data_IF_349109804665
#
_entry.id   IF_349109804665
#
_cell.length_a   1.000
_cell.length_b   1.000
_cell.length_c   1.000
_cell.angle_alpha   90.00
_cell.angle_beta   90.00
_cell.angle_gamma   90.00
#
_symmetry.space_group_name_H-M   'P 1'
#
loop_
_entity.id
_entity.type
_entity.pdbx_description
1 polymer ?
#
# COMPACT_ATOMS: atom_id res chain seq x y z
N UNK A 1 -12.01 37.72 4.61
CA UNK A 1 -11.64 37.84 2.94
C UNK A 1 -10.04 37.28 3.06
N UNK A 2 -9.16 37.00 1.76
CA UNK A 2 -8.23 36.73 2.00
C UNK A 2 -7.06 37.71 2.88
N UNK A 3 -7.47 38.98 2.30
CA UNK A 3 -6.54 39.47 3.31
C UNK A 3 -6.51 39.49 4.66
N UNK A 4 -7.66 39.27 5.30
CA UNK A 4 -7.97 38.75 6.71
C UNK A 4 -7.20 37.64 7.46
N UNK A 5 -7.24 36.44 6.67
CA UNK A 5 -6.80 35.16 6.88
C UNK A 5 -5.62 35.80 6.74
N UNK A 6 -4.95 36.12 5.91
CA UNK A 6 -2.90 36.47 5.77
C UNK A 6 -3.24 37.00 6.55
N UNK A 7 -3.51 38.14 7.19
CA UNK A 7 -3.11 38.85 8.31
C UNK A 7 -3.04 38.40 9.27
N UNK A 8 -3.94 37.24 9.91
CA UNK A 8 -3.99 36.07 10.55
C UNK A 8 -2.56 35.39 11.08
N UNK A 9 -2.33 34.76 9.45
CA UNK A 9 -1.16 33.88 9.62
C UNK A 9 0.42 34.87 9.77
N UNK A 10 0.39 36.28 9.74
CA UNK A 10 1.62 36.88 9.50
C UNK A 10 1.53 37.51 11.05
N UNK A 11 0.59 37.72 11.58
CA UNK A 11 0.62 37.73 13.09
C UNK A 11 0.84 36.72 13.88
N UNK A 12 0.78 35.50 13.52
CA UNK A 12 1.53 33.74 13.65
C UNK A 12 2.85 33.66 13.39
N UNK A 13 3.49 35.02 12.72
CA UNK A 13 5.10 34.11 12.69
C UNK A 13 5.17 34.21 11.00
N UNK A 14 4.35 33.55 10.02
CA UNK A 14 4.35 33.26 8.65
C UNK A 14 4.83 34.26 7.81
N UNK A 15 5.45 34.37 6.80
CA UNK A 15 6.23 35.43 6.13
C UNK A 15 5.13 34.54 4.86
N UNK A 16 4.27 35.93 4.49
CA UNK A 16 3.17 35.85 3.46
C UNK A 16 3.74 37.18 2.59
N UNK A 17 3.73 36.57 0.78
CA UNK A 17 3.33 37.98 0.54
C UNK A 17 2.02 39.05 0.34
N UNK A 18 1.88 40.22 -0.20
CA UNK A 18 1.09 41.06 0.00
C UNK A 18 -0.41 40.43 -0.36
N UNK A 19 -0.34 39.81 -1.49
CA UNK A 19 -1.61 39.06 -1.86
C UNK A 19 -1.43 37.60 -2.24
N UNK A 20 -1.58 36.44 -1.07
CA UNK A 20 -1.26 35.58 -1.54
C UNK A 20 -3.04 35.14 -2.12
N UNK A 21 -2.80 33.76 -2.61
CA UNK A 21 -3.95 33.08 -3.97
C UNK A 21 -4.84 32.11 -2.63
N UNK A 22 -5.91 32.69 -2.86
CA UNK A 22 -6.83 31.60 -2.25
C UNK A 22 -7.78 31.15 -3.62
N UNK A 23 -7.95 29.75 -3.54
CA UNK A 23 -8.98 29.19 -4.71
C UNK A 23 -9.31 28.30 -3.84
N UNK A 24 -10.15 27.24 -4.34
CA UNK A 24 -11.47 25.83 -4.07
C UNK A 24 -9.98 25.15 -4.37
N UNK A 25 -10.41 24.18 -2.80
CA UNK A 25 -9.64 23.32 -2.77
C UNK A 25 -10.05 22.40 -4.34
N UNK A 26 -9.58 20.82 -4.60
CA UNK A 26 -10.27 19.75 -5.23
C UNK A 26 -11.34 19.23 -4.47
N UNK A 27 -11.12 19.47 -3.08
CA UNK A 27 -12.46 18.64 -1.93
C UNK A 27 -13.26 20.11 -2.06
N UNK A 28 -14.42 19.26 -1.75
CA UNK A 28 -15.64 20.07 -1.23
C UNK A 28 -15.46 20.49 0.04
N UNK A 29 -15.65 21.90 0.17
CA UNK A 29 -15.86 22.68 1.29
C UNK A 29 -14.43 22.82 1.97
N UNK A 30 -13.41 22.52 1.33
CA UNK A 30 -11.88 23.32 1.91
C UNK A 30 -11.26 24.59 0.52
N UNK A 31 -10.89 25.45 0.93
CA UNK A 31 -10.00 26.30 0.22
C UNK A 31 -9.02 26.08 0.93
N UNK A 32 -7.84 26.40 -0.34
CA UNK A 32 -6.42 26.94 -0.22
C UNK A 32 -6.02 28.05 -0.33
N UNK A 33 -5.15 28.55 0.49
CA UNK A 33 -3.94 29.82 0.69
C UNK A 33 -2.85 28.70 0.15
N UNK A 34 -2.06 29.79 -1.24
CA UNK A 34 -1.09 29.63 -1.47
C UNK A 34 -0.37 30.86 -1.65
N UNK A 35 1.01 30.99 -0.86
CA UNK A 35 1.91 32.13 -1.33
C UNK A 35 2.90 31.40 -2.03
N UNK A 36 2.74 31.65 -3.18
CA UNK A 36 4.36 31.90 -4.53
C UNK A 36 5.80 32.15 -4.05
N UNK A 37 5.71 33.16 -3.06
CA UNK A 37 7.02 33.72 -3.04
C UNK A 37 7.69 32.83 -1.96
N UNK A 38 6.75 33.06 -0.38
CA UNK A 38 7.05 31.68 0.30
C UNK A 38 7.35 30.40 0.45
N UNK A 39 6.38 30.12 -0.84
CA UNK A 39 5.94 28.56 -0.74
C UNK A 39 5.15 28.03 0.45
N UNK A 40 4.82 28.64 1.33
CA UNK A 40 3.66 28.46 2.38
C UNK A 40 2.04 28.20 1.70
N UNK A 41 1.63 27.13 2.09
CA UNK A 41 0.14 26.31 1.66
C UNK A 41 -0.41 26.25 3.12
N UNK A 42 -1.55 26.63 2.81
CA UNK A 42 -2.45 26.26 3.82
C UNK A 42 -4.10 25.95 3.75
N UNK A 43 -4.63 25.27 4.24
CA UNK A 43 -6.31 24.86 4.10
C UNK A 43 -7.11 25.69 5.11
N UNK A 44 -8.28 25.91 4.31
CA UNK A 44 -9.34 26.61 5.17
C UNK A 44 -10.24 25.88 5.13
N UNK A 45 -10.97 25.53 6.20
CA UNK A 45 -12.17 24.96 6.07
C UNK A 45 -12.99 25.46 7.31
N UNK A 46 -14.64 25.61 6.85
CA UNK A 46 -15.24 25.91 7.86
C UNK A 46 -15.64 25.02 9.04
N UNK A 47 -15.52 26.18 10.05
CA UNK A 47 -16.16 24.25 11.30
C UNK A 47 -17.71 23.80 11.23
N UNK A 48 -18.15 22.90 11.83
CA UNK A 48 -19.73 22.16 10.88
C UNK A 48 -20.35 23.03 11.15
N UNK A 49 -20.50 24.18 12.54
CA UNK A 49 -21.26 25.38 12.34
C UNK A 49 -21.69 26.04 11.30
N UNK A 50 -20.80 26.17 10.81
CA UNK A 50 -20.47 27.46 9.29
C UNK A 50 -19.88 28.64 9.97
N UNK A 51 -19.27 28.76 11.38
CA UNK A 51 -19.16 29.86 11.88
C UNK A 51 -17.93 30.47 12.31
N UNK A 52 -17.04 29.55 12.13
CA UNK A 52 -15.41 29.40 12.42
C UNK A 52 -14.53 29.24 10.99
N UNK A 53 -13.48 29.96 10.30
CA UNK A 53 -12.94 29.48 9.94
C UNK A 53 -11.41 28.85 10.22
N UNK A 54 -11.54 27.23 10.15
CA UNK A 54 -10.26 26.63 10.41
C UNK A 54 -9.32 27.11 9.78
N UNK A 55 -8.00 27.24 10.20
CA UNK A 55 -6.50 27.18 9.51
C UNK A 55 -5.68 26.52 9.65
N UNK A 56 -5.42 25.27 8.79
CA UNK A 56 -4.58 24.44 8.70
C UNK A 56 -3.32 24.15 7.94
N UNK A 57 -2.28 24.20 8.42
CA UNK A 57 -1.03 23.84 7.18
C UNK A 57 -1.27 22.67 6.62
N UNK A 58 -0.70 22.73 5.02
CA UNK A 58 -1.28 22.18 3.93
C UNK A 58 -0.93 20.23 4.40
N UNK A 59 0.37 20.30 5.16
CA UNK A 59 0.87 19.13 5.39
C UNK A 59 0.10 18.19 6.10
N UNK A 60 -0.82 19.45 7.25
CA UNK A 60 -1.91 19.26 7.98
C UNK A 60 -3.62 19.11 8.12
N UNK A 61 -3.46 19.55 7.23
CA UNK A 61 -5.03 20.08 7.05
C UNK A 61 -6.23 18.64 6.90
N UNK A 62 -5.54 17.47 7.01
CA UNK A 62 -6.38 16.35 7.41
C UNK A 62 -6.45 16.23 8.93
N UNK A 63 -5.80 16.83 9.71
CA UNK A 63 -5.99 16.68 11.11
C UNK A 63 -6.85 17.50 11.71
N UNK A 64 -8.23 17.89 10.89
CA UNK A 64 -8.92 18.66 11.56
C UNK A 64 -10.23 17.82 12.48
N UNK A 65 -11.29 18.46 13.25
CA UNK A 65 -12.31 17.66 13.93
C UNK A 65 -13.23 17.00 13.30
N UNK A 66 -13.29 17.15 11.98
CA UNK A 66 -14.43 15.94 10.90
C UNK A 66 -13.81 15.11 10.11
N UNK A 67 -12.15 15.24 10.09
CA UNK A 67 -11.71 14.52 9.05
C UNK A 67 -11.79 12.81 9.51
N UNK A 68 -11.77 12.63 8.60
CA UNK A 68 -11.91 10.75 7.94
C UNK A 68 -10.70 9.88 8.91
N UNK A 69 -9.92 11.05 8.54
CA UNK A 69 -8.20 10.30 8.82
C UNK A 69 -7.90 10.58 10.68
N UNK A 70 -8.97 10.99 11.59
CA UNK A 70 -8.89 10.64 12.97
C UNK A 70 -8.70 9.23 14.03
N UNK A 71 -7.97 8.69 14.36
CA UNK A 71 -7.55 7.83 14.49
C UNK A 71 -9.54 6.69 15.35
N UNK A 72 -10.51 7.73 15.90
CA UNK A 72 -12.04 7.57 15.80
C UNK A 72 -12.21 7.56 14.63
N UNK A 73 -12.28 7.69 13.95
CA UNK A 73 -13.10 7.80 12.45
C UNK A 73 -12.81 6.78 11.41
N UNK A 74 -11.59 6.45 11.71
CA UNK A 74 -10.68 5.44 10.35
C UNK A 74 -12.19 3.99 10.92
N UNK A 75 -11.98 3.68 9.34
CA UNK A 75 -13.03 2.45 9.17
C UNK A 75 -12.21 0.89 8.85
N UNK A 76 -12.96 -0.33 8.93
CA UNK A 76 -12.09 -1.08 8.09
C UNK A 76 -10.78 -1.12 8.76
N UNK A 77 -10.12 -1.30 7.36
CA UNK A 77 -8.68 -1.36 6.62
C UNK A 77 -7.29 -0.48 7.44
N UNK A 78 -8.44 1.04 7.60
CA UNK A 78 -7.59 2.14 7.93
C UNK A 78 -7.25 2.21 9.68
N UNK A 79 -7.96 1.38 9.98
CA UNK A 79 -7.86 1.25 11.62
C UNK A 79 -6.72 0.85 12.39
N UNK A 80 -5.90 0.23 11.24
CA UNK A 80 -4.66 -0.84 11.55
C UNK A 80 -5.05 -1.70 12.11
N UNK A 81 -4.16 -3.25 12.13
CA UNK A 81 -4.32 -4.29 12.70
C UNK A 81 -3.39 -4.45 14.16
N UNK A 82 -4.19 -4.43 15.11
CA UNK A 82 -3.69 -4.78 16.32
C UNK A 82 -2.23 -5.05 16.74
N UNK A 83 -2.88 -6.43 16.45
CA UNK A 83 -1.61 -7.64 16.40
C UNK A 83 -0.63 -7.21 15.45
N UNK A 84 0.74 -7.24 15.26
CA UNK A 84 1.84 -7.34 14.20
C UNK A 84 1.69 -9.02 13.74
N UNK A 85 1.52 -9.75 14.46
CA UNK A 85 1.35 -11.36 14.40
C UNK A 85 0.72 -11.64 13.25
N UNK A 86 -1.05 -11.08 13.69
CA UNK A 86 -2.32 -10.86 12.85
C UNK A 86 -2.10 -10.51 11.68
N UNK A 87 -1.35 -9.09 11.67
CA UNK A 87 -0.85 -8.15 10.69
C UNK A 87 -0.48 -8.91 9.83
N UNK A 88 0.79 -10.10 10.15
CA UNK A 88 1.97 -10.72 9.24
C UNK A 88 1.04 -11.85 8.65
N UNK A 89 0.43 -12.53 9.35
CA UNK A 89 -0.69 -13.83 8.81
C UNK A 89 -1.61 -13.18 7.40
N UNK A 90 -2.16 -12.27 7.88
CA UNK A 90 -3.12 -11.76 6.80
C UNK A 90 -2.36 -11.05 5.52
N UNK A 91 -1.08 -10.49 5.54
CA UNK A 91 -0.36 -10.23 4.78
C UNK A 91 0.46 -11.01 3.82
N UNK A 92 0.27 -12.60 4.47
CA UNK A 92 0.90 -13.91 3.73
C UNK A 92 0.12 -14.69 3.20
N UNK A 93 -0.77 -15.27 4.08
CA UNK A 93 -1.81 -16.28 3.82
C UNK A 93 -3.50 -15.99 4.19
N UNK A 94 -3.52 -14.71 4.44
CA UNK A 94 -4.91 -14.69 5.50
C UNK A 94 -5.62 -13.69 3.92
N UNK A 95 -6.88 -12.58 4.25
CA UNK A 95 -7.55 -11.75 3.48
C UNK A 95 -6.50 -11.29 2.62
N UNK A 96 -5.95 -10.39 2.84
CA UNK A 96 -5.04 -10.28 2.00
C UNK A 96 -3.41 -10.30 1.49
N UNK A 97 -3.46 -11.93 1.89
CA UNK A 97 -2.51 -12.38 1.58
C UNK A 97 -1.95 -12.92 0.33
N UNK A 98 -0.47 -13.06 0.26
CA UNK A 98 0.59 -12.94 -0.98
C UNK A 98 0.03 -14.47 -1.29
N UNK A 99 0.17 -15.25 -0.53
CA UNK A 99 -0.12 -16.85 -1.25
C UNK A 99 -1.36 -17.32 -0.86
N UNK A 100 -2.72 -16.57 -0.41
CA UNK A 100 -3.65 -16.95 -0.59
C UNK A 100 -4.92 -15.98 -1.47
N UNK A 101 -4.40 -15.18 -1.80
CA UNK A 101 -4.95 -14.56 -3.29
C UNK A 101 -4.33 -14.91 -4.39
N UNK A 102 -3.20 -14.79 -4.53
CA UNK A 102 -2.68 -15.74 -5.82
C UNK A 102 -1.00 -16.62 -5.17
N UNK A 103 -2.11 -17.83 -4.81
CA UNK A 103 -1.18 -19.61 -4.85
C UNK A 103 -0.25 -19.70 -6.00
N UNK A 104 -0.68 -18.93 -6.97
CA UNK A 104 0.61 -19.19 -7.80
C UNK A 104 2.23 -18.66 -7.46
N UNK A 105 2.10 -17.63 -6.51
CA UNK A 105 3.61 -17.69 -6.05
C UNK A 105 4.23 -18.46 -5.24
N UNK A 106 3.41 -19.73 -4.90
CA UNK A 106 4.39 -21.16 -4.66
C UNK A 106 5.24 -21.51 -6.00
N UNK A 107 4.97 -21.28 -6.94
CA UNK A 107 5.88 -21.51 -7.65
C UNK A 107 7.20 -21.31 -7.99
N UNK A 108 6.94 -19.24 -7.68
CA UNK A 108 8.09 -18.49 -7.69
C UNK A 108 8.95 -19.34 -6.52
N UNK A 109 8.43 -19.33 -5.54
CA UNK A 109 9.25 -20.03 -4.07
C UNK A 109 9.94 -21.36 -4.50
N UNK A 110 9.00 -22.00 -5.37
CA UNK A 110 9.80 -23.20 -5.65
C UNK A 110 11.15 -23.08 -6.76
N UNK A 111 10.56 -22.05 -7.33
CA UNK A 111 11.43 -21.42 -8.26
C UNK A 111 13.09 -21.00 -7.64
N UNK A 112 12.49 -20.16 -6.76
CA UNK A 112 13.89 -19.57 -5.76
C UNK A 112 14.82 -21.03 -5.10
N UNK A 113 13.85 -21.87 -4.46
CA UNK A 113 14.51 -22.98 -3.94
C UNK A 113 15.23 -24.27 -4.95
N UNK A 114 14.94 -24.08 -5.78
CA UNK A 114 15.68 -24.49 -7.04
C UNK A 114 17.15 -23.98 -6.90
N UNK A 115 16.90 -23.00 -7.83
CA UNK A 115 18.28 -22.27 -7.77
C UNK A 115 18.90 -21.94 -7.04
N UNK A 116 18.47 -21.80 -5.80
CA UNK A 116 19.96 -21.76 -4.62
C UNK A 116 20.06 -23.24 -4.53
N UNK A 117 19.36 -24.05 -4.71
CA UNK A 117 19.80 -25.79 -4.60
C UNK A 117 20.75 -26.22 -5.58
N UNK A 118 20.42 -25.95 -6.48
CA UNK A 118 21.06 -26.49 -7.94
C UNK A 118 22.56 -25.84 -8.00
N UNK A 119 23.18 -24.72 -7.33
CA UNK A 119 23.62 -23.88 -7.67
C UNK A 119 24.91 -24.21 -6.62
N UNK A 120 26.36 -24.28 -6.91
CA UNK A 120 27.36 -24.74 -5.76
C UNK A 120 27.87 -23.51 -5.59
N UNK A 121 28.50 -23.39 -4.37
CA UNK A 121 28.78 -22.32 -3.36
C UNK A 121 29.72 -21.71 -4.22
N UNK A 122 30.77 -22.36 -4.83
CA UNK A 122 32.15 -21.57 -5.48
C UNK A 122 31.20 -20.60 -7.10
N UNK A 123 30.47 -21.17 -7.20
CA UNK A 123 29.53 -20.20 -8.67
C UNK A 123 28.66 -19.18 -7.83
N UNK A 124 28.36 -18.99 -6.70
CA UNK A 124 27.47 -17.69 -6.25
C UNK A 124 27.89 -16.31 -6.71
N UNK A 125 29.38 -16.24 -6.40
CA UNK A 125 29.38 -14.43 -7.14
C UNK A 125 29.56 -14.71 -8.95
N UNK A 126 29.21 -15.70 -9.87
CA UNK A 126 29.79 -15.72 -10.79
C UNK A 126 28.37 -16.16 -11.70
N UNK A 127 27.53 -16.96 -10.73
CA UNK A 127 26.04 -17.54 -11.56
C UNK A 127 24.92 -16.16 -11.63
N UNK A 128 24.66 -15.47 -12.94
CA UNK A 128 23.98 -14.35 -12.84
C UNK A 128 22.55 -14.40 -12.54
N UNK A 129 22.22 -15.92 -12.93
CA UNK A 129 21.02 -16.40 -12.52
C UNK A 129 20.68 -16.40 -10.76
N UNK A 130 21.71 -17.22 -10.32
CA UNK A 130 21.55 -17.19 -8.64
C UNK A 130 21.64 -15.57 -8.07
N UNK A 131 22.55 -15.22 -8.25
CA UNK A 131 22.34 -13.61 -7.73
C UNK A 131 20.98 -12.88 -8.18
N UNK A 132 20.60 -12.90 -9.58
CA UNK A 132 18.99 -12.14 -9.79
C UNK A 132 18.31 -12.80 -8.74
N UNK A 133 18.21 -14.16 -8.70
CA UNK A 133 16.84 -14.82 -7.54
C UNK A 133 17.46 -14.57 -6.17
N UNK A 134 18.33 -14.20 -5.85
CA UNK A 134 18.79 -14.11 -4.49
C UNK A 134 18.28 -12.46 -4.22
N UNK A 135 18.48 -11.54 -4.60
CA UNK A 135 18.01 -10.34 -4.73
C UNK A 135 16.79 -10.18 -4.85
N UNK A 136 16.28 -10.33 -5.88
CA UNK A 136 14.84 -10.51 -5.98
C UNK A 136 14.04 -11.45 -4.19
N UNK A 137 14.19 -12.37 -4.03
CA UNK A 137 14.08 -12.95 -2.69
C UNK A 137 14.17 -11.87 -1.56
N UNK A 138 15.62 -11.57 -1.68
CA UNK A 138 15.87 -10.77 -0.75
C UNK A 138 14.99 -9.11 -0.14
N UNK A 139 15.18 -9.10 -1.62
CA UNK A 139 14.50 -7.39 -1.64
C UNK A 139 13.01 -7.67 -1.39
N UNK A 140 12.26 -8.59 -1.93
CA UNK A 140 10.76 -8.97 -1.35
C UNK A 140 10.96 -9.13 0.10
N UNK A 141 11.63 -9.63 1.07
CA UNK A 141 11.44 -10.55 2.05
C UNK A 141 11.57 -9.24 3.22
N UNK A 142 12.48 -8.07 2.83
CA UNK A 142 13.06 -6.83 3.41
C UNK A 142 11.78 -5.85 3.18
N UNK A 143 10.92 -5.92 1.66
CA UNK A 143 9.74 -5.24 2.03
C UNK A 143 8.55 -6.05 2.44
N UNK A 144 8.72 -6.80 2.63
CA UNK A 144 7.21 -7.50 3.64
C UNK A 144 7.66 -7.55 4.81
N UNK A 145 9.09 -7.74 5.25
CA UNK A 145 9.46 -7.43 6.58
C UNK A 145 8.79 -5.75 7.58
N UNK A 146 9.58 -4.74 6.32
CA UNK A 146 9.58 -3.94 6.23
C UNK A 146 7.56 -3.23 6.56
N UNK A 147 7.15 -3.53 6.03
CA UNK A 147 5.76 -3.06 6.25
C UNK A 147 5.04 -4.15 7.53
N UNK A 148 5.42 -5.33 7.56
CA UNK A 148 5.22 -5.74 9.06
C UNK A 148 5.38 -5.13 10.11
N UNK A 149 6.31 -4.70 10.21
CA UNK A 149 7.35 -4.08 11.22
C UNK A 149 6.64 -2.58 11.64
N UNK A 150 5.80 -2.03 10.28
CA UNK A 150 5.22 -0.86 10.86
C UNK A 150 4.54 -0.47 11.87
N UNK A 151 4.48 0.91 12.56
CA UNK A 151 3.12 1.29 13.85
C UNK A 151 1.92 0.66 13.03
N UNK A 152 1.04 0.85 14.67
CA UNK A 152 -0.38 0.92 14.44
C UNK A 152 -0.93 1.37 13.32
N UNK A 153 -0.58 2.66 13.48
CA UNK A 153 -1.57 3.49 12.16
C UNK A 153 -1.41 3.44 11.00
N UNK A 154 -0.52 2.81 10.26
CA UNK A 154 0.44 2.59 9.52
C UNK A 154 0.00 0.58 8.67
N UNK A 155 -0.66 0.37 9.90
CA UNK A 155 -0.74 -1.27 9.10
C UNK A 155 -2.24 -1.77 8.49
N UNK A 156 -2.30 -1.25 7.35
CA UNK A 156 -3.07 -1.27 6.66
C UNK A 156 -3.00 -2.23 5.62
N UNK A 157 -3.52 -2.84 4.55
CA UNK A 157 -3.16 -3.26 3.43
C UNK A 157 -2.73 -2.32 2.12
N UNK A 158 -2.71 -1.40 2.22
CA UNK A 158 -2.59 -0.44 1.11
C UNK A 158 -4.07 0.63 0.52
N UNK A 159 -5.10 0.63 2.10
CA UNK A 159 -5.91 1.14 1.74
C UNK A 159 -7.07 -0.19 1.34
N UNK A 160 -8.51 0.11 0.09
CA UNK A 160 -9.61 -0.31 0.45
C UNK A 160 -8.99 -0.96 -0.91
N UNK A 161 -8.62 -2.63 -0.85
CA UNK A 161 -7.59 -3.01 -2.06
C UNK A 161 -7.53 -4.65 -2.44
N UNK A 162 -7.61 -5.10 -3.47
CA UNK A 162 -8.14 -6.63 -3.29
C UNK A 162 -6.89 -7.28 -3.18
N UNK A 163 -5.84 -7.12 -2.08
CA UNK A 163 -4.97 -7.84 -2.52
C UNK A 163 -3.49 -6.27 -1.52
N UNK A 164 -2.60 -7.23 -1.51
CA UNK A 164 -1.27 -6.63 -0.23
C UNK A 164 -0.53 -5.29 -1.65
N UNK A 165 -1.26 -4.39 -1.82
CA UNK A 165 -0.92 -3.69 -2.57
C UNK A 165 0.30 -3.27 -2.40
N UNK A 166 0.82 -3.23 -1.27
CA UNK A 166 2.75 -2.81 -1.42
C UNK A 166 3.50 -3.61 -2.24
N UNK A 167 2.68 -4.80 -2.60
CA UNK A 167 3.64 -5.72 -3.09
C UNK A 167 3.72 -6.12 -5.03
N UNK A 168 2.86 -5.20 -5.10
CA UNK A 168 2.16 -5.33 -6.52
C UNK A 168 3.56 -4.70 -7.93
N UNK A 169 4.50 -3.89 -6.76
CA UNK A 169 5.74 -3.87 -8.05
C UNK A 169 6.78 -4.68 -8.25
N UNK A 170 6.74 -5.96 -7.32
CA UNK A 170 7.63 -7.17 -7.15
C UNK A 170 6.57 -8.25 -8.08
N UNK A 171 5.47 -8.38 -8.40
CA UNK A 171 4.84 -9.32 -9.51
C UNK A 171 5.77 -9.79 -11.29
N UNK A 172 6.32 -8.63 -11.52
CA UNK A 172 7.31 -8.96 -12.38
C UNK A 172 8.27 -10.14 -12.34
N UNK A 173 8.98 -9.83 -10.91
CA UNK A 173 10.25 -10.47 -10.95
C UNK A 173 9.69 -11.51 -10.44
N UNK A 174 8.69 -12.08 -9.73
CA UNK A 174 7.91 -13.26 -9.10
C UNK A 174 7.44 -14.25 -10.07
N UNK A 175 6.75 -13.60 -11.59
CA UNK A 175 7.05 -14.17 -12.66
C UNK A 175 8.00 -14.95 -13.36
N UNK A 176 8.82 -14.32 -13.35
CA UNK A 176 10.23 -14.29 -13.71
C UNK A 176 10.82 -15.67 -12.44
N UNK A 177 10.66 -15.56 -11.53
CA UNK A 177 11.21 -16.85 -10.81
C UNK A 177 9.65 -17.89 -11.23
N UNK A 178 8.73 -17.69 -11.10
CA UNK A 178 8.03 -18.53 -11.62
C UNK A 178 8.25 -19.70 -12.54
N UNK A 179 8.78 -18.91 -13.64
CA UNK A 179 9.32 -19.52 -15.17
C UNK A 179 10.55 -21.01 -14.73
N UNK A 180 10.77 -20.39 -14.03
CA UNK A 180 12.18 -21.25 -12.79
C UNK A 180 11.19 -22.45 -12.16
N UNK A 181 10.25 -21.74 -11.29
CA UNK A 181 9.87 -22.96 -11.05
C UNK A 181 9.19 -24.06 -12.06
N UNK A 182 8.26 -23.26 -12.72
CA UNK A 182 8.02 -24.27 -13.43
C UNK A 182 8.74 -25.82 -14.22
N UNK A 183 9.51 -25.67 -14.19
CA UNK A 183 10.83 -26.40 -14.88
C UNK A 183 10.97 -27.50 -13.97
N UNK A 184 10.71 -27.20 -12.29
CA UNK A 184 9.97 -28.76 -11.35
C UNK A 184 8.62 -29.52 -12.10
N UNK A 185 8.07 -28.47 -12.56
CA UNK A 185 6.54 -29.22 -12.88
C UNK A 185 6.97 -30.58 -14.00
N UNK A 186 7.19 -32.09 -13.10
CA UNK A 186 6.40 -32.91 -13.95
C UNK A 186 5.93 -33.72 -13.73
N UNK A 187 5.15 -34.43 -14.28
CA UNK A 187 3.63 -35.26 -15.09
C UNK A 187 2.69 -34.56 -14.11
N UNK A 188 1.37 -35.02 -15.25
CA UNK A 188 -0.05 -34.55 -15.57
C UNK A 188 -0.23 -34.19 -13.82
N UNK A 189 0.02 -34.68 -12.81
CA UNK A 189 -0.63 -34.57 -10.96
C UNK A 189 -0.19 -33.08 -10.70
N UNK A 190 1.33 -32.75 -10.97
CA UNK A 190 1.32 -31.48 -10.15
C UNK A 190 1.45 -30.12 -11.73
N UNK A 191 0.97 -30.92 -13.06
CA UNK A 191 0.70 -29.58 -13.68
C UNK A 191 -0.73 -29.28 -13.36
N UNK A 192 -1.79 -29.92 -13.68
CA UNK A 192 -3.10 -30.23 -12.91
C UNK A 192 -3.42 -29.19 -11.21
N UNK A 193 -2.20 -29.47 -10.36
CA UNK A 193 -1.97 -28.73 -9.07
C UNK A 193 -0.98 -27.02 -9.65
N UNK A 194 -0.62 -26.88 -10.58
CA UNK A 194 -0.36 -25.40 -10.70
C UNK A 194 -1.41 -25.00 -11.43
N UNK A 195 -2.00 -25.26 -12.11
CA UNK A 195 -3.64 -25.21 -12.95
C UNK A 195 -4.32 -24.37 -12.33
N UNK A 196 -4.36 -25.19 -11.10
CA UNK A 196 -5.40 -24.98 -10.04
C UNK A 196 -4.88 -23.69 -9.01
N UNK A 197 -3.73 -23.44 -9.14
CA UNK A 197 -2.73 -22.48 -8.27
C UNK A 197 -3.30 -21.05 -9.26
N UNK A 198 -3.01 -21.19 -10.37
CA UNK A 198 -3.04 -20.39 -11.24
C UNK A 198 -4.46 -19.85 -11.38
N UNK A 199 -5.27 -20.73 -11.12
CA UNK A 199 -7.20 -20.31 -11.97
C UNK A 199 -7.20 -19.32 -10.53
N UNK A 200 -7.01 -19.82 -9.17
CA UNK A 200 -7.67 -19.16 -8.09
C UNK A 200 -6.43 -17.72 -7.96
N UNK A 201 -5.37 -17.41 -8.57
CA UNK A 201 -4.58 -16.19 -8.93
C UNK A 201 -5.88 -15.41 -9.95
N UNK A 202 -5.80 -15.97 -10.59
CA UNK A 202 -6.95 -15.01 -11.80
C UNK A 202 -8.02 -14.93 -11.58
N UNK A 203 -8.44 -15.47 -10.97
CA UNK A 203 -9.65 -15.58 -10.21
C UNK A 203 -9.85 -14.46 -9.09
N UNK A 204 -8.58 -14.06 -8.14
CA UNK A 204 -7.98 -12.88 -7.32
C UNK A 204 -8.30 -11.77 -8.21
N UNK A 205 -7.25 -12.04 -8.80
CA UNK A 205 -6.84 -10.69 -9.98
C UNK A 205 -8.29 -9.91 -10.38
N UNK A 206 -8.48 -10.94 -11.31
CA UNK A 206 -9.99 -10.30 -12.02
C UNK A 206 -11.45 -10.07 -10.80
N UNK A 207 -11.29 -10.54 -9.82
CA UNK A 207 -12.25 -9.95 -8.96
C UNK A 207 -13.06 -8.71 -8.43
N UNK A 208 -11.57 -7.77 -8.61
CA UNK A 208 -12.10 -6.42 -8.16
C UNK A 208 -12.28 -5.71 -10.00
N UNK A 209 -12.37 -6.23 -10.94
CA UNK A 209 -12.66 -6.24 -12.14
C UNK A 209 -13.43 -4.79 -12.48
N UNK A 210 -15.07 -4.86 -11.83
CA UNK A 210 -15.54 -3.39 -12.15
C UNK A 210 -15.34 -2.28 -10.81
N UNK A 211 -14.68 -2.75 -9.65
CA UNK A 211 -13.76 -1.51 -8.90
C UNK A 211 -12.88 -1.77 -8.16
N UNK A 212 -11.74 -1.40 -8.64
CA UNK A 212 -10.67 -1.42 -8.04
C UNK A 212 -10.47 -1.27 -6.81
N UNK A 213 -11.41 -0.68 -5.91
CA UNK A 213 -11.02 -0.58 -4.36
C UNK A 213 -12.49 -1.04 -3.79
N UNK A 214 -12.24 -2.69 -4.12
CA UNK A 214 -13.08 -3.16 -3.42
C UNK A 214 -11.93 -4.74 -2.48
N UNK A 215 -12.36 -4.53 -1.48
CA UNK A 215 -11.49 -6.15 -0.61
C UNK A 215 -11.60 -7.29 -0.58
N UNK A 216 -10.97 -8.12 -0.69
CA UNK A 216 -10.87 -9.25 -0.94
C UNK A 216 -11.79 -10.05 -1.30
N UNK A 217 -12.10 -10.88 -1.88
CA UNK A 217 -13.01 -11.77 -1.44
C UNK A 217 -13.21 -12.77 -0.93
N UNK A 218 -12.08 -12.68 0.12
CA UNK A 218 -11.61 -13.52 1.09
C UNK A 218 -11.95 -13.07 2.11
N UNK A 219 -12.42 -12.02 2.29
CA UNK A 219 -12.96 -10.99 3.68
C UNK A 219 -14.45 -11.57 3.69
N UNK A 220 -14.91 -12.11 3.05
CA UNK A 220 -16.09 -12.58 3.69
C UNK A 220 -15.99 -14.36 4.28
N UNK A 221 -15.13 -14.52 4.31
CA UNK A 221 -15.02 -15.86 5.14
C UNK A 221 -13.72 -15.63 6.30
N UNK A 222 -12.63 -14.58 6.17
CA UNK A 222 -11.75 -14.17 7.65
C UNK A 222 -12.27 -12.96 7.40
N UNK A 223 -13.29 -12.20 8.17
CA UNK A 223 -13.47 -10.79 8.58
C UNK A 223 -11.91 -10.22 8.65
N UNK A 224 -12.38 -8.71 8.47
CA UNK A 224 -11.47 -7.79 8.88
C UNK A 224 -11.35 -6.96 10.40
#
# INVERSE_FOLDING_TARGET
GPAMVAGILRNEGFELSPEPIIRKARRDGVWELWDETSQWKFALKPSDDGKRLGIYHWGDWYDFPTSYWKDDRKQGVDRGEPSRLRYAAHCLIGHHGILSLTPFWLVSLAGVMWIVIRTPQANWWTDREFQLTVAIALTSAIVVGFYIARPLEDRNYGGVTSGLRWMFWFVPLWFWLAVRGIRLVHGRWLWMLVMILLAISVFSATYPWSNPWTNPWLTRWVPL
#
